data_IF_132890947943
#
_entry.id   IF_132890947943
#
_cell.length_a   1.000
_cell.length_b   1.000
_cell.length_c   1.000
_cell.angle_alpha   90.00
_cell.angle_beta   90.00
_cell.angle_gamma   90.00
#
_symmetry.space_group_name_H-M   'P 1'
#
loop_
_entity.id
_entity.type
_entity.pdbx_description
1 polymer ?
#
# COMPACT_ATOMS: atom_id res chain seq x y z
N UNK A 1 3.13 5.79 -20.85
CA UNK A 1 4.50 5.87 -19.99
C UNK A 1 5.58 6.31 -21.05
N UNK A 2 6.94 6.52 -20.28
CA UNK A 2 7.82 7.22 -21.48
C UNK A 2 9.20 7.87 -20.27
N UNK A 3 10.31 8.20 -21.28
CA UNK A 3 10.71 8.73 -20.62
C UNK A 3 10.73 10.24 -20.48
N UNK A 4 10.57 10.93 -19.61
CA UNK A 4 10.56 12.99 -19.59
C UNK A 4 12.41 12.98 -19.63
N UNK A 5 12.62 14.32 -19.44
CA UNK A 5 14.22 14.68 -19.64
C UNK A 5 13.41 16.46 -18.77
N UNK A 6 14.19 16.55 -17.95
CA UNK A 6 14.23 18.20 -17.02
C UNK A 6 15.29 18.38 -17.68
N UNK A 7 15.30 19.96 -18.53
CA UNK A 7 16.10 20.54 -18.19
C UNK A 7 16.17 21.84 -17.23
N UNK A 8 17.31 22.11 -16.62
CA UNK A 8 17.50 22.90 -15.83
C UNK A 8 18.92 23.61 -16.05
N UNK A 9 18.30 24.81 -16.46
CA UNK A 9 19.21 25.87 -16.18
C UNK A 9 19.68 26.99 -15.28
N UNK A 10 20.99 27.33 -14.61
CA UNK A 10 21.06 28.73 -14.32
C UNK A 10 21.04 29.70 -15.23
N UNK A 11 21.35 30.94 -15.20
CA UNK A 11 21.34 31.52 -16.99
C UNK A 11 21.75 31.48 -17.62
N UNK A 12 21.21 30.62 -18.18
CA UNK A 12 21.48 29.44 -19.61
C UNK A 12 22.45 28.82 -19.92
N UNK A 13 23.17 28.47 -18.77
CA UNK A 13 23.50 27.36 -18.89
C UNK A 13 23.13 25.87 -17.56
N UNK A 14 23.39 24.72 -18.72
CA UNK A 14 22.52 23.27 -18.04
C UNK A 14 23.34 23.61 -16.32
N UNK A 15 22.94 22.97 -14.86
CA UNK A 15 22.99 22.87 -13.98
C UNK A 15 23.76 21.12 -14.38
N UNK A 16 24.75 20.53 -13.05
CA UNK A 16 25.43 19.56 -13.09
C UNK A 16 24.11 18.38 -12.93
N UNK A 17 24.47 17.62 -13.83
CA UNK A 17 23.40 16.66 -14.12
C UNK A 17 22.35 16.54 -14.83
N UNK A 18 21.63 17.76 -15.24
CA UNK A 18 21.00 17.96 -16.28
C UNK A 18 21.31 17.74 -17.81
N UNK A 19 20.42 17.09 -18.44
CA UNK A 19 18.75 17.02 -18.03
C UNK A 19 18.71 15.92 -17.20
N UNK A 20 18.31 15.74 -16.50
CA UNK A 20 17.60 14.78 -15.38
C UNK A 20 16.80 13.72 -16.49
N UNK A 21 16.59 12.56 -16.10
CA UNK A 21 15.69 11.79 -16.74
C UNK A 21 14.54 11.21 -15.93
N UNK A 22 13.76 11.48 -15.58
CA UNK A 22 12.32 10.48 -15.05
C UNK A 22 11.67 10.01 -15.84
N UNK A 23 11.21 8.60 -15.47
CA UNK A 23 10.77 7.59 -16.37
C UNK A 23 9.08 7.93 -15.36
N UNK A 24 7.97 8.13 -16.55
CA UNK A 24 6.98 8.94 -16.31
C UNK A 24 6.11 7.49 -16.16
N UNK A 25 5.72 6.59 -15.38
CA UNK A 25 4.15 5.72 -15.34
C UNK A 25 3.28 6.23 -15.98
N UNK A 26 2.71 5.04 -16.75
CA UNK A 26 0.96 5.35 -17.82
C UNK A 26 0.32 5.71 -16.13
N UNK A 27 -0.71 6.54 -16.24
CA UNK A 27 -1.67 6.34 -14.88
C UNK A 27 -2.48 4.82 -14.49
N UNK A 28 -2.18 4.28 -15.73
CA UNK A 28 -2.65 2.57 -15.57
C UNK A 28 -1.30 1.68 -14.93
N UNK A 29 -0.41 2.15 -14.67
CA UNK A 29 0.92 1.09 -14.31
C UNK A 29 0.76 1.00 -12.74
N UNK A 30 -0.31 0.52 -11.99
CA UNK A 30 -0.24 -0.15 -11.25
C UNK A 30 1.41 -0.70 -11.25
N UNK A 31 2.04 -0.41 -9.52
CA UNK A 31 3.03 -1.00 -9.18
C UNK A 31 3.03 -1.60 -7.71
N UNK A 32 2.51 -3.13 -7.51
CA UNK A 32 2.26 -3.69 -6.98
C UNK A 32 3.43 -3.90 -5.56
N UNK A 33 4.99 -3.44 -6.14
CA UNK A 33 5.76 -3.56 -5.26
C UNK A 33 5.83 -2.44 -4.23
N UNK A 34 4.96 -1.22 -4.62
CA UNK A 34 4.75 0.14 -3.81
C UNK A 34 4.34 -0.10 -3.12
N UNK A 35 3.57 -1.53 -1.96
CA UNK A 35 2.08 -1.85 -1.76
C UNK A 35 2.82 -2.52 -0.22
N UNK A 36 2.99 -1.55 1.14
CA UNK A 36 3.46 -2.16 2.37
C UNK A 36 2.28 -2.58 2.95
N UNK A 37 2.54 -3.29 3.96
CA UNK A 37 1.76 -3.46 5.54
C UNK A 37 2.19 -3.18 6.44
N UNK A 38 1.81 -2.52 7.35
CA UNK A 38 2.78 -2.35 8.94
C UNK A 38 1.53 -2.80 9.68
N UNK A 39 2.30 -2.54 10.92
CA UNK A 39 1.06 -2.46 12.46
C UNK A 39 1.19 -3.98 12.75
N UNK A 40 1.19 -4.07 14.09
CA UNK A 40 1.13 -5.06 14.98
C UNK A 40 -0.47 -6.32 14.39
N UNK A 41 -1.19 -5.99 14.34
CA UNK A 41 -2.47 -7.03 13.82
C UNK A 41 -1.83 -7.96 12.86
N UNK A 42 -1.05 -7.97 11.91
CA UNK A 42 -0.24 -8.96 10.60
C UNK A 42 0.83 -9.66 11.42
N UNK A 43 0.87 -9.57 12.56
CA UNK A 43 2.55 -10.18 13.58
C UNK A 43 1.43 -11.33 14.26
N UNK A 44 0.50 -10.27 15.37
CA UNK A 44 -0.12 -11.14 16.37
C UNK A 44 -1.36 -10.36 16.90
N UNK A 45 -2.34 -10.80 17.09
CA UNK A 45 -3.63 -10.81 17.58
C UNK A 45 -3.69 -11.53 18.65
N UNK A 46 -4.85 -10.74 19.92
CA UNK A 46 -5.08 -11.28 20.92
C UNK A 46 -7.12 -11.55 20.53
N UNK A 47 -7.43 -12.66 20.44
CA UNK A 47 -8.76 -13.10 20.55
C UNK A 47 -9.86 -12.54 22.07
N UNK A 48 -10.54 -12.21 20.75
CA UNK A 48 -11.69 -10.77 21.44
C UNK A 48 -11.08 -9.35 21.61
N UNK A 49 -9.90 -9.19 21.08
CA UNK A 49 -9.50 -7.71 21.03
C UNK A 49 -9.47 -7.18 20.09
N UNK A 50 -9.94 -6.15 19.41
CA UNK A 50 -9.39 -5.60 18.24
C UNK A 50 -8.01 -5.43 17.55
N UNK A 51 -7.83 -6.08 16.72
CA UNK A 51 -6.41 -5.87 15.77
C UNK A 51 -6.56 -5.03 14.92
N UNK A 52 -5.50 -4.44 14.56
CA UNK A 52 -5.57 -3.29 13.16
C UNK A 52 -3.98 -3.62 12.45
N UNK A 53 -4.02 -3.39 11.11
CA UNK A 53 -2.83 -3.16 10.43
C UNK A 53 -3.05 -2.04 9.47
N UNK A 54 -2.41 -1.58 8.85
CA UNK A 54 -2.38 -0.60 7.38
C UNK A 54 -1.73 -0.50 6.82
N UNK A 55 -2.41 -1.21 5.35
CA UNK A 55 -2.06 -1.15 3.56
C UNK A 55 -1.63 0.34 3.19
N UNK A 56 -0.28 0.18 2.95
CA UNK A 56 -0.39 1.85 2.38
C UNK A 56 0.02 1.89 0.46
N UNK A 57 -0.86 2.42 -0.02
CA UNK A 57 -1.44 1.88 -1.64
C UNK A 57 -0.54 3.33 -1.99
N UNK A 58 -0.17 4.37 -2.13
CA UNK A 58 -0.14 6.09 -2.00
C UNK A 58 0.79 5.58 -3.40
N UNK A 59 1.39 4.83 -3.28
CA UNK A 59 2.66 4.53 -4.06
C UNK A 59 1.92 3.74 -5.62
N UNK A 60 1.40 3.09 -5.31
CA UNK A 60 0.66 2.20 -6.03
C UNK A 60 0.39 2.45 -7.56
N UNK A 61 -0.56 3.49 -7.47
CA UNK A 61 -1.03 4.00 -8.52
C UNK A 61 -2.98 3.97 -8.42
N UNK A 62 -3.84 3.61 -9.30
CA UNK A 62 -4.82 3.89 -9.14
C UNK A 62 -5.59 2.57 -9.26
N UNK A 63 -6.27 1.63 -8.61
CA UNK A 63 -6.77 0.43 -7.93
C UNK A 63 -7.44 0.28 -7.00
N UNK A 64 -7.86 -1.37 -7.11
CA UNK A 64 -8.90 -1.62 -6.12
C UNK A 64 -7.88 -2.44 -5.09
N UNK A 65 -8.28 -2.21 -3.37
CA UNK A 65 -7.55 -2.94 -2.68
C UNK A 65 -8.61 -3.63 -2.35
N UNK A 66 -8.43 -5.33 -1.94
CA UNK A 66 -9.17 -6.56 -1.79
C UNK A 66 -8.57 -7.26 -0.51
N UNK A 67 -9.21 -6.92 0.93
CA UNK A 67 -8.65 -7.38 1.94
C UNK A 67 -9.50 -9.04 2.35
N UNK A 68 -9.00 -10.48 2.76
CA UNK A 68 -9.39 -11.46 2.96
C UNK A 68 -8.80 -11.42 4.01
N UNK A 69 -9.36 -12.67 5.13
CA UNK A 69 -8.81 -12.70 6.05
C UNK A 69 -9.80 -14.67 6.62
N UNK A 70 -8.32 -15.21 6.31
CA UNK A 70 -8.79 -16.74 6.80
C UNK A 70 -8.62 -17.04 8.26
N UNK A 71 -9.47 -17.98 8.81
CA UNK A 71 -8.32 -18.20 10.14
C UNK A 71 -9.75 -19.37 11.03
N UNK A 72 -9.41 -19.84 12.07
CA UNK A 72 -10.55 -20.71 13.02
C UNK A 72 -11.65 -19.81 13.12
N UNK A 73 -12.06 -18.38 13.32
CA UNK A 73 -12.67 -17.81 13.69
C UNK A 73 -13.58 -17.11 12.18
N UNK A 74 -14.61 -16.66 11.88
CA UNK A 74 -15.26 -15.88 11.45
C UNK A 74 -14.87 -14.40 12.01
N UNK A 75 -14.14 -13.32 11.14
CA UNK A 75 -13.75 -12.22 12.18
C UNK A 75 -14.61 -11.42 10.78
N UNK A 76 -15.00 -10.15 11.43
CA UNK A 76 -15.47 -9.20 10.78
C UNK A 76 -14.30 -8.11 10.29
N UNK A 77 -13.99 -7.69 9.16
CA UNK A 77 -13.05 -6.62 8.57
C UNK A 77 -13.95 -5.41 8.41
N UNK A 78 -13.21 -4.42 8.93
CA UNK A 78 -13.56 -3.16 8.76
C UNK A 78 -12.87 -2.21 8.13
N UNK A 79 -12.85 -1.62 7.36
CA UNK A 79 -11.78 -0.74 6.46
C UNK A 79 -12.19 0.70 6.62
N UNK A 80 -11.14 1.46 6.80
CA UNK A 80 -11.00 2.89 7.23
C UNK A 80 -10.02 3.60 5.99
N UNK A 81 -10.29 4.59 5.14
CA UNK A 81 -9.49 5.11 4.32
C UNK A 81 -8.80 6.33 5.11
N UNK A 82 -7.35 6.25 4.77
CA UNK A 82 -6.34 7.13 5.26
C UNK A 82 -5.45 8.23 3.97
N UNK A 83 -5.24 9.10 4.42
CA UNK A 83 -4.20 9.75 3.20
C UNK A 83 -3.33 9.40 2.17
N UNK A 84 -2.69 7.90 2.60
CA UNK A 84 -1.73 7.20 2.31
C UNK A 84 -2.33 5.89 1.72
N UNK A 85 -3.49 5.00 2.41
CA UNK A 85 -3.61 3.91 1.77
C UNK A 85 -5.47 3.62 3.24
N UNK A 86 -5.29 2.76 3.16
CA UNK A 86 -6.02 2.05 4.38
C UNK A 86 -5.94 1.84 5.58
N UNK A 87 -6.64 1.90 6.93
CA UNK A 87 -6.37 0.83 8.19
C UNK A 87 -7.60 -0.23 7.88
N UNK A 88 -6.72 -1.55 8.20
CA UNK A 88 -7.80 -2.45 8.52
C UNK A 88 -7.98 -2.79 9.56
N UNK A 89 -9.31 -3.33 10.40
CA UNK A 89 -9.24 -3.83 12.07
C UNK A 89 -10.35 -5.40 11.63
N UNK A 90 -9.88 -6.12 12.19
CA UNK A 90 -10.22 -7.11 12.81
C UNK A 90 -10.54 -7.64 13.99
N UNK A 91 -11.71 -8.61 14.27
CA UNK A 91 -12.25 -8.96 15.55
C UNK A 91 -11.51 -10.95 15.64
N UNK A 92 -10.63 -11.00 15.99
CA UNK A 92 -10.35 -12.33 16.20
C UNK A 92 -11.27 -13.89 17.29
N UNK A 93 -11.76 -14.48 17.27
CA UNK A 93 -12.44 -15.27 18.28
C UNK A 93 -12.10 -16.70 18.71
N UNK A 94 -11.96 -17.13 18.09
CA UNK A 94 -10.68 -18.18 18.10
C UNK A 94 -9.52 -18.11 17.92
N UNK A 95 -8.69 -18.79 19.33
CA UNK A 95 -7.42 -18.93 18.74
C UNK A 95 -7.07 -19.68 17.69
N UNK A 96 -5.43 -19.33 17.11
CA UNK A 96 -5.12 -20.17 15.99
C UNK A 96 -4.39 -19.04 15.09
N UNK A 97 -3.92 -20.00 13.59
CA UNK A 97 -3.07 -19.30 12.89
C UNK A 97 -4.52 -18.77 11.79
N UNK A 98 -4.03 -17.42 11.73
CA UNK A 98 -5.40 -16.34 10.92
C UNK A 98 -4.20 -16.05 9.49
N UNK A 99 -4.55 -16.37 8.42
CA UNK A 99 -3.90 -15.77 7.03
C UNK A 99 -4.89 -14.53 6.89
N UNK A 100 -4.04 -13.56 6.69
CA UNK A 100 -4.45 -12.17 5.76
C UNK A 100 -4.18 -12.07 4.58
N UNK A 101 -5.08 -12.14 2.95
CA UNK A 101 -4.63 -12.24 1.43
C UNK A 101 -4.87 -10.25 1.53
N UNK A 102 -4.13 -10.04 0.78
CA UNK A 102 -4.19 -8.58 0.06
C UNK A 102 -3.49 -8.51 -1.07
N UNK A 103 -4.87 -7.97 -1.83
CA UNK A 103 -4.69 -8.15 -3.26
C UNK A 103 -5.35 -6.63 -3.72
N UNK A 104 -4.32 -6.01 -4.70
CA UNK A 104 -4.65 -4.59 -5.21
C UNK A 104 -4.58 -4.79 -6.89
N UNK A 105 -5.80 -4.67 -7.67
CA UNK A 105 -5.88 -4.69 -8.72
C UNK A 105 -5.72 -3.34 -9.48
#
# INVERSE_FOLDING_TARGET
SGNHYIHVTLDGAPMRDSPFRLRVGGRDQCDPTAISVTGDGIKKGTTGQKCEFIVVTSNAGAGTLTVQLDGPSKATLDAYELERGYKVRYTPLAPGDYYAAVKYN
#
